data_IF_997010068320
#
_entry.id   IF_997010068320
#
_cell.length_a   1.000
_cell.length_b   1.000
_cell.length_c   1.000
_cell.angle_alpha   90.00
_cell.angle_beta   90.00
_cell.angle_gamma   90.00
#
_symmetry.space_group_name_H-M   'P 1'
#
loop_
_entity.id
_entity.type
_entity.pdbx_description
1 polymer ?
#
# COMPACT_ATOMS: atom_id res chain seq x y z
N UNK A 1 18.15 4.46 -10.42
CA UNK A 1 19.43 4.34 -11.04
C UNK A 1 20.48 4.04 -9.82
N UNK A 2 21.15 3.34 -10.21
CA UNK A 2 22.53 2.44 -8.89
C UNK A 2 23.43 3.37 -9.35
N UNK A 3 24.34 4.22 -8.55
CA UNK A 3 25.41 5.05 -8.94
C UNK A 3 26.33 3.86 -8.23
N UNK A 4 26.77 3.48 -7.08
CA UNK A 4 27.28 2.74 -6.58
C UNK A 4 28.07 1.56 -7.84
N UNK A 5 26.99 1.10 -8.90
CA UNK A 5 27.17 0.29 -9.76
C UNK A 5 27.98 0.67 -11.19
N UNK A 6 27.52 2.24 -11.17
CA UNK A 6 28.44 3.00 -12.30
C UNK A 6 29.66 3.66 -11.71
N UNK A 7 30.00 3.69 -10.70
CA UNK A 7 31.23 3.84 -9.93
C UNK A 7 32.26 2.87 -10.12
N UNK A 8 31.66 1.85 -10.56
CA UNK A 8 32.85 0.41 -10.18
C UNK A 8 34.36 0.27 -10.77
N UNK A 9 34.42 0.73 -11.89
CA UNK A 9 35.42 1.35 -12.38
C UNK A 9 35.46 2.91 -13.37
N UNK A 10 36.39 2.99 -13.41
CA UNK A 10 36.44 4.50 -14.51
C UNK A 10 36.02 4.07 -16.33
N UNK A 11 36.03 3.32 -16.44
CA UNK A 11 35.68 2.83 -17.78
C UNK A 11 33.97 2.78 -18.06
N UNK A 12 33.25 2.00 -16.76
CA UNK A 12 31.92 2.01 -16.46
C UNK A 12 30.93 3.49 -16.29
N UNK A 13 32.15 4.49 -15.28
CA UNK A 13 31.62 5.68 -15.61
C UNK A 13 31.61 6.50 -16.91
N UNK A 14 32.58 6.67 -17.31
CA UNK A 14 33.14 7.38 -18.70
C UNK A 14 31.74 6.78 -19.86
N UNK A 15 31.71 5.72 -19.96
CA UNK A 15 30.47 5.10 -20.90
C UNK A 15 29.58 5.89 -20.36
N UNK A 16 29.22 5.35 -18.89
CA UNK A 16 27.66 6.20 -18.33
C UNK A 16 27.31 7.36 -18.61
N UNK A 17 28.57 8.32 -18.91
CA UNK A 17 28.43 9.53 -18.81
C UNK A 17 28.24 10.25 -20.20
N UNK A 18 29.01 9.28 -21.55
CA UNK A 18 28.84 9.60 -22.53
C UNK A 18 27.68 9.29 -23.08
N UNK A 19 26.83 8.09 -22.58
CA UNK A 19 25.69 7.66 -22.89
C UNK A 19 24.65 8.83 -22.42
N UNK A 20 24.89 9.27 -21.27
CA UNK A 20 23.66 10.21 -20.75
C UNK A 20 24.06 11.69 -21.42
N UNK A 21 25.16 11.84 -21.91
CA UNK A 21 25.58 13.21 -22.85
C UNK A 21 24.52 12.79 -23.87
N UNK A 22 24.81 11.13 -24.83
CA UNK A 22 24.19 11.19 -25.91
C UNK A 22 22.68 11.46 -25.81
N UNK A 23 22.17 11.31 -24.87
CA UNK A 23 20.90 11.84 -24.64
C UNK A 23 20.20 12.29 -24.16
N UNK A 24 20.96 13.80 -23.55
CA UNK A 24 20.74 14.71 -23.22
C UNK A 24 20.59 14.95 -21.91
N UNK A 25 20.78 14.41 -21.00
CA UNK A 25 20.14 14.33 -20.01
C UNK A 25 21.39 14.61 -19.00
N UNK A 26 22.67 15.23 -19.25
CA UNK A 26 23.50 15.55 -18.97
C UNK A 26 23.72 16.93 -19.92
N UNK A 27 24.37 18.11 -18.78
CA UNK A 27 25.03 19.23 -19.84
C UNK A 27 25.48 18.93 -20.47
N UNK A 28 26.05 19.90 -21.66
CA UNK A 28 27.26 19.63 -23.00
C UNK A 28 28.93 19.85 -22.37
N UNK A 29 28.64 20.38 -21.26
CA UNK A 29 29.90 21.33 -20.22
C UNK A 29 29.88 20.09 -19.20
N UNK A 30 29.55 19.22 -19.05
CA UNK A 30 29.33 18.45 -18.00
C UNK A 30 30.78 17.72 -17.85
N UNK A 31 31.85 18.04 -16.81
CA UNK A 31 32.89 17.70 -17.21
C UNK A 31 33.68 16.90 -15.49
N UNK A 32 33.01 16.48 -14.25
CA UNK A 32 33.31 15.80 -13.67
C UNK A 32 33.94 14.57 -14.13
N UNK A 33 35.32 14.28 -13.52
CA UNK A 33 36.03 13.26 -13.92
C UNK A 33 35.44 12.21 -12.44
N UNK A 34 35.52 10.67 -12.98
CA UNK A 34 35.26 9.45 -12.55
C UNK A 34 35.98 10.08 -10.73
N UNK A 35 37.30 10.05 -10.50
CA UNK A 35 38.02 9.97 -8.88
C UNK A 35 37.44 10.64 -8.46
N UNK A 36 36.69 12.40 -8.99
CA UNK A 36 36.48 13.46 -8.22
C UNK A 36 34.15 12.54 -7.72
N UNK A 37 33.89 12.38 -9.07
CA UNK A 37 32.50 11.40 -8.29
C UNK A 37 32.42 10.35 -7.48
N UNK A 38 33.14 9.72 -7.86
CA UNK A 38 33.73 8.64 -6.43
C UNK A 38 34.34 9.49 -5.03
N UNK A 39 35.09 10.29 -4.93
CA UNK A 39 34.85 11.23 -3.91
C UNK A 39 33.87 11.58 -2.99
N UNK A 40 33.22 12.37 -3.91
CA UNK A 40 32.03 13.21 -3.72
C UNK A 40 30.95 11.68 -2.92
N UNK A 41 31.19 10.39 -3.73
CA UNK A 41 30.04 9.42 -3.62
C UNK A 41 30.65 8.94 -2.13
N UNK A 42 31.85 8.98 -1.92
CA UNK A 42 32.30 8.21 -0.39
C UNK A 42 32.27 9.24 0.57
N UNK A 43 32.81 10.53 0.56
CA UNK A 43 32.54 11.60 1.24
C UNK A 43 31.02 11.57 1.83
N UNK A 44 29.71 10.96 1.31
CA UNK A 44 28.38 11.28 1.32
C UNK A 44 28.03 12.74 1.36
N UNK A 45 28.55 13.51 -0.07
CA UNK A 45 28.21 15.03 -0.31
C UNK A 45 27.06 15.03 -1.36
N UNK A 46 26.81 14.26 -2.15
CA UNK A 46 25.48 14.25 -3.00
C UNK A 46 23.94 14.23 -1.81
N UNK A 47 23.38 15.68 -1.74
CA UNK A 47 22.20 15.53 -1.47
C UNK A 47 21.32 15.78 -2.89
N UNK A 48 20.88 14.46 -3.29
CA UNK A 48 20.12 14.24 -4.89
C UNK A 48 18.70 15.23 -4.91
N UNK A 49 18.14 15.89 -5.74
CA UNK A 49 16.76 16.53 -5.31
C UNK A 49 15.88 16.58 -6.40
N UNK A 50 15.19 16.34 -5.80
CA UNK A 50 13.41 16.65 -6.19
C UNK A 50 12.60 17.63 -6.15
N UNK A 51 12.29 18.48 -7.43
CA UNK A 51 11.45 19.09 -7.70
C UNK A 51 10.40 18.23 -8.11
N UNK A 52 9.30 18.80 -7.16
CA UNK A 52 7.89 17.57 -6.85
C UNK A 52 7.02 17.35 -7.50
N UNK A 53 7.43 18.29 -9.15
CA UNK A 53 6.74 17.50 -10.53
C UNK A 53 6.78 16.50 -10.80
N UNK A 54 8.36 15.99 -10.95
CA UNK A 54 8.97 14.70 -11.00
C UNK A 54 8.01 13.56 -10.13
N UNK A 55 8.38 13.70 -9.09
CA UNK A 55 7.94 12.78 -7.69
C UNK A 55 6.15 12.77 -8.29
N UNK A 56 5.24 13.44 -8.17
CA UNK A 56 4.01 13.18 -8.79
C UNK A 56 3.65 12.71 -10.26
N UNK A 57 4.47 12.95 -10.82
CA UNK A 57 4.82 12.25 -12.32
C UNK A 57 5.29 10.95 -12.71
N UNK A 58 6.54 10.66 -11.70
CA UNK A 58 6.45 9.19 -11.36
C UNK A 58 5.39 8.29 -10.66
N UNK A 59 5.03 9.35 -9.56
CA UNK A 59 3.36 8.40 -8.68
C UNK A 59 2.41 8.34 -9.61
N UNK A 60 2.32 9.31 -10.46
CA UNK A 60 1.07 9.32 -11.53
C UNK A 60 1.54 8.02 -12.50
N UNK A 61 2.51 7.67 -12.82
CA UNK A 61 3.11 6.79 -14.10
C UNK A 61 3.08 5.14 -13.32
N UNK A 62 2.73 5.13 -12.01
CA UNK A 62 2.91 4.13 -11.19
C UNK A 62 0.85 3.57 -10.85
N UNK A 63 0.10 4.63 -11.31
CA UNK A 63 -0.80 4.71 -11.53
C UNK A 63 -1.64 3.24 -12.81
N UNK A 64 -1.07 3.68 -13.78
CA UNK A 64 -1.64 2.89 -14.84
C UNK A 64 -0.92 0.94 -14.41
N UNK A 65 -0.01 1.38 -13.30
CA UNK A 65 0.63 -0.43 -13.02
C UNK A 65 -0.73 -0.65 -11.64
N UNK A 66 -0.81 0.28 -11.14
CA UNK A 66 -1.33 0.16 -9.78
C UNK A 66 -3.23 -0.29 -9.85
N UNK A 67 -3.96 0.66 -10.84
CA UNK A 67 -5.10 0.23 -11.13
C UNK A 67 -5.47 -1.11 -11.64
N UNK A 68 -5.34 -1.60 -12.50
CA UNK A 68 -5.65 -3.26 -12.81
C UNK A 68 -5.56 -4.03 -11.77
N UNK A 69 -4.45 -3.80 -10.48
CA UNK A 69 -4.55 -4.46 -9.36
C UNK A 69 -5.34 -4.43 -8.63
N UNK A 70 -6.18 -2.95 -8.43
CA UNK A 70 -7.41 -2.94 -7.50
C UNK A 70 -8.53 -3.17 -8.05
N UNK A 71 -8.54 -3.28 -9.26
CA UNK A 71 -9.93 -3.98 -10.36
C UNK A 71 -10.00 -5.09 -10.01
N UNK A 72 -8.76 -5.44 -10.33
CA UNK A 72 -8.98 -7.45 -9.80
C UNK A 72 -9.72 -7.75 -8.29
N UNK A 73 -9.25 -6.95 -7.39
CA UNK A 73 -10.04 -7.41 -6.18
C UNK A 73 -11.57 -7.12 -5.82
N UNK A 74 -12.09 -7.97 -5.44
CA UNK A 74 -13.39 -8.53 -5.22
C UNK A 74 -13.53 -7.03 -3.48
N UNK A 75 -14.51 -6.47 -3.19
CA UNK A 75 -14.58 -5.24 -2.85
C UNK A 75 -15.82 -5.09 -1.71
N UNK A 76 -15.50 -5.51 -0.35
CA UNK A 76 -16.51 -5.31 0.95
C UNK A 76 -16.95 -4.23 1.61
N UNK A 77 -17.94 -3.55 1.42
CA UNK A 77 -18.22 -2.30 2.24
C UNK A 77 -18.96 -2.89 3.28
N UNK A 78 -18.32 -2.73 4.42
CA UNK A 78 -18.54 -2.52 5.88
C UNK A 78 -19.45 -1.37 6.45
N UNK A 79 -20.58 -2.24 7.04
CA UNK A 79 -21.67 -0.62 7.71
C UNK A 79 -21.56 -0.87 9.35
N UNK A 80 -20.96 -0.02 10.37
CA UNK A 80 -21.04 0.06 11.08
C UNK A 80 -22.22 0.31 11.99
N UNK A 81 -22.41 -0.28 13.18
CA UNK A 81 -24.03 -0.20 13.65
C UNK A 81 -24.05 0.97 14.24
N UNK A 82 -25.52 1.50 14.41
CA UNK A 82 -25.50 2.62 15.69
C UNK A 82 -24.75 2.05 17.17
N UNK A 83 -24.64 3.66 17.27
CA UNK A 83 -23.56 2.85 18.78
C UNK A 83 -22.50 2.71 18.85
N UNK A 84 -21.85 1.93 18.03
CA UNK A 84 -20.41 1.41 18.12
C UNK A 84 -19.45 2.23 18.13
N UNK A 85 -19.54 3.82 17.84
CA UNK A 85 -18.82 4.56 17.96
C UNK A 85 -17.85 4.55 16.59
N UNK A 86 -18.35 3.70 15.48
CA UNK A 86 -17.90 3.76 14.42
C UNK A 86 -16.59 3.54 14.00
N UNK A 87 -15.87 3.65 12.81
CA UNK A 87 -14.84 2.79 11.95
C UNK A 87 -13.61 4.38 12.62
N UNK A 88 -12.42 4.27 12.95
CA UNK A 88 -11.66 5.55 13.19
C UNK A 88 -10.47 4.92 11.58
N UNK A 89 -9.80 6.14 11.40
CA UNK A 89 -8.58 6.62 10.63
C UNK A 89 -7.70 6.90 11.04
N UNK A 90 -6.38 6.72 10.14
CA UNK A 90 -5.01 7.23 10.32
C UNK A 90 -4.40 8.47 9.87
N UNK A 91 -3.33 8.67 9.72
CA UNK A 91 -2.16 8.92 8.57
C UNK A 91 -1.40 8.12 7.47
N UNK A 92 -1.99 6.80 7.68
CA UNK A 92 -2.04 6.03 6.46
C UNK A 92 -2.98 5.15 6.45
N UNK A 93 -4.49 5.84 5.83
CA UNK A 93 -5.63 5.51 5.98
C UNK A 93 -5.75 4.31 4.88
N UNK A 94 -5.20 4.31 3.96
CA UNK A 94 -4.92 2.87 2.85
C UNK A 94 -4.11 2.08 3.49
N UNK A 95 -4.52 0.81 4.21
CA UNK A 95 -3.61 -0.31 4.73
C UNK A 95 -3.93 -1.43 3.92
N UNK A 96 -2.73 -2.04 3.72
CA UNK A 96 -1.99 -3.21 3.16
C UNK A 96 -1.90 -4.06 4.17
N UNK A 97 -2.17 -5.76 4.13
CA UNK A 97 -1.89 -6.26 4.92
C UNK A 97 -1.95 -8.02 4.39
N UNK A 98 -0.97 -8.97 5.17
CA UNK A 98 -1.43 -10.45 4.55
C UNK A 98 -2.85 -10.59 4.89
N UNK A 99 -3.95 -11.05 4.40
CA UNK A 99 -4.78 -12.14 4.82
C UNK A 99 -4.95 -12.76 5.67
N UNK A 100 -3.91 -14.15 5.96
CA UNK A 100 -3.02 -14.69 6.94
C UNK A 100 -3.07 -13.89 7.79
N UNK A 101 -3.74 -14.15 9.18
CA UNK A 101 -3.25 -13.25 10.36
C UNK A 101 -1.98 -13.84 11.14
N UNK A 102 -1.29 -14.84 10.75
CA UNK A 102 0.12 -15.27 11.21
C UNK A 102 1.17 -13.94 10.30
N UNK A 103 0.80 -14.68 8.74
CA UNK A 103 2.01 -13.70 8.12
C UNK A 103 2.07 -12.66 8.07
N UNK A 104 0.84 -11.31 8.71
CA UNK A 104 1.11 -10.19 9.51
C UNK A 104 1.95 -9.51 10.12
N UNK A 105 3.00 -10.82 10.92
CA UNK A 105 3.84 -10.25 12.02
C UNK A 105 4.98 -10.99 11.64
N UNK A 106 5.34 -11.58 10.14
CA UNK A 106 7.02 -12.25 10.00
C UNK A 106 7.76 -10.78 9.25
N UNK A 107 9.10 -11.40 8.81
CA UNK A 107 9.60 -10.14 8.38
C UNK A 107 8.99 -9.54 7.03
N UNK A 108 8.48 -10.54 5.70
CA UNK A 108 7.75 -9.60 4.78
C UNK A 108 6.71 -8.35 4.61
N UNK A 109 6.64 -8.13 4.27
CA UNK A 109 5.72 -6.77 3.86
C UNK A 109 4.58 -7.05 2.51
N UNK A 110 3.80 -7.21 2.76
CA UNK A 110 2.72 -7.49 1.70
C UNK A 110 2.64 -7.00 0.40
N UNK A 111 3.10 -7.36 -0.31
CA UNK A 111 3.26 -6.76 -1.80
C UNK A 111 1.55 -6.24 -2.78
N UNK A 112 1.20 -5.31 -3.01
CA UNK A 112 -0.09 -5.11 -3.87
C UNK A 112 -0.47 -6.39 -4.80
N UNK A 113 0.76 -6.56 -5.56
CA UNK A 113 0.14 -7.73 -6.42
C UNK A 113 0.53 -8.85 -5.85
N UNK A 114 0.29 -9.37 -4.49
CA UNK A 114 0.29 -10.99 -4.02
C UNK A 114 -0.76 -11.07 -3.51
N UNK A 115 -1.29 -12.72 -4.26
CA UNK A 115 -2.19 -13.20 -3.83
C UNK A 115 -2.43 -13.25 -1.98
N UNK A 116 -3.39 -13.16 -1.27
CA UNK A 116 -3.59 -13.70 0.46
C UNK A 116 -3.17 -12.26 0.57
N UNK A 117 -3.55 -11.20 0.07
CA UNK A 117 -3.08 -9.98 0.70
C UNK A 117 -4.19 -9.36 0.78
N UNK A 118 -5.14 -8.43 1.74
CA UNK A 118 -6.00 -7.54 1.44
C UNK A 118 -6.11 -6.03 2.15
N UNK A 119 -6.47 -5.51 1.25
CA UNK A 119 -6.55 -3.96 1.13
C UNK A 119 -7.76 -3.53 2.46
N UNK A 120 -7.73 -2.34 3.60
CA UNK A 120 -8.46 -1.68 4.05
C UNK A 120 -8.09 -0.37 4.41
N UNK A 121 -9.72 0.48 3.91
CA UNK A 121 -9.37 1.43 4.50
C UNK A 121 -10.55 2.34 4.76
N UNK A 122 -11.29 2.89 5.73
CA UNK A 122 -12.48 3.30 6.42
C UNK A 122 -12.26 4.68 5.41
N UNK A 123 -13.97 5.03 4.66
CA UNK A 123 -14.46 6.17 4.18
C UNK A 123 -14.89 7.60 4.89
N UNK A 124 -15.62 6.68 6.08
CA UNK A 124 -16.39 7.43 7.46
C UNK A 124 -16.86 6.70 8.53
N UNK A 125 -16.73 6.97 9.78
CA UNK A 125 -17.18 6.41 11.02
C UNK A 125 -18.04 5.47 11.01
N UNK A 126 -19.03 5.29 9.59
CA UNK A 126 -19.92 4.31 9.01
C UNK A 126 -19.59 3.35 8.26
N UNK A 127 -18.64 3.41 7.19
CA UNK A 127 -18.56 3.14 6.33
C UNK A 127 -17.14 3.25 5.75
N UNK A 128 -16.47 1.11 6.13
CA UNK A 128 -15.39 0.87 5.67
C UNK A 128 -14.99 -0.08 4.60
N UNK A 129 -14.22 0.08 3.80
CA UNK A 129 -13.70 -1.15 2.63
C UNK A 129 -12.69 -1.68 2.97
N UNK A 130 -13.24 -2.97 2.47
CA UNK A 130 -11.92 -4.16 2.43
C UNK A 130 -12.09 -4.97 0.92
N UNK A 131 -10.77 -4.71 0.15
CA UNK A 131 -10.49 -5.20 -0.71
C UNK A 131 -9.64 -6.35 -0.60
N UNK A 132 -9.74 -7.45 -1.58
CA UNK A 132 -9.35 -9.01 -1.59
C UNK A 132 -9.08 -9.91 -3.12
N UNK A 133 -8.58 -10.85 -3.03
CA UNK A 133 -8.40 -11.50 -4.06
C UNK A 133 -9.15 -12.30 -4.04
N UNK A 134 -9.36 -12.84 -5.30
CA UNK A 134 -10.85 -14.14 -5.54
C UNK A 134 -12.33 -14.28 -4.60
N UNK A 135 -12.54 -12.90 -4.38
CA UNK A 135 -13.83 -12.60 -3.18
C UNK A 135 -14.45 -11.60 -4.73
N UNK A 136 -15.95 -12.15 -3.84
CA UNK A 136 -17.25 -11.21 -4.62
C UNK A 136 -17.53 -9.86 -4.26
N UNK A 137 -17.69 -8.65 -4.69
CA UNK A 137 -18.09 -7.73 -3.99
C UNK A 137 -19.17 -7.76 -3.27
N UNK A 138 -19.46 -7.55 -1.44
CA UNK A 138 -20.30 -7.26 -1.17
C UNK A 138 -20.55 -6.06 -0.74
N UNK A 139 -22.20 -6.26 0.16
CA UNK A 139 -22.34 -4.99 1.36
C UNK A 139 -22.37 -5.87 2.68
N UNK A 140 -22.12 -5.37 4.05
CA UNK A 140 -22.49 -6.10 5.37
C UNK A 140 -22.33 -5.36 6.47
N UNK A 141 -23.07 -5.41 7.19
CA UNK A 141 -23.55 -4.39 8.31
C UNK A 141 -22.69 -5.50 9.51
N UNK A 142 -21.83 -4.94 10.01
CA UNK A 142 -20.95 -5.76 10.40
C UNK A 142 -21.16 -5.56 12.38
N UNK A 143 -20.71 -6.17 13.51
CA UNK A 143 -20.90 -5.57 14.66
C UNK A 143 -19.99 -5.09 15.57
N UNK A 144 -19.93 -4.76 16.52
CA UNK A 144 -19.11 -3.76 17.25
C UNK A 144 -17.86 -4.69 17.69
N UNK A 145 -17.85 -5.60 17.71
CA UNK A 145 -16.79 -6.37 18.01
C UNK A 145 -15.90 -6.57 16.11
N UNK A 146 -16.57 -6.25 15.43
CA UNK A 146 -15.73 -6.62 13.95
C UNK A 146 -15.41 -5.09 13.38
N UNK A 147 -16.13 -3.61 13.97
CA UNK A 147 -15.93 -2.69 13.95
C UNK A 147 -14.60 -2.20 15.19
N UNK A 148 -14.68 -3.30 16.42
CA UNK A 148 -13.55 -2.91 17.01
C UNK A 148 -12.37 -3.86 16.75
N UNK A 149 -11.74 -4.88 15.83
CA UNK A 149 -11.03 -5.43 15.40
C UNK A 149 -10.37 -4.62 14.02
N UNK A 150 -11.41 -3.83 13.07
CA UNK A 150 -11.24 -3.02 11.84
C UNK A 150 -10.21 -1.70 12.46
N UNK A 151 -10.74 -1.38 13.92
CA UNK A 151 -10.15 -0.11 14.83
C UNK A 151 -9.17 -0.58 14.95
N UNK A 152 -8.69 -1.74 15.68
CA UNK A 152 -7.10 -2.14 15.85
C UNK A 152 -6.32 -2.16 14.36
N UNK A 153 -7.03 -2.50 13.42
CA UNK A 153 -6.22 -2.57 12.10
C UNK A 153 -5.58 -1.52 11.77
N UNK A 154 -6.68 -0.16 11.51
CA UNK A 154 -5.82 0.75 11.37
C UNK A 154 -5.37 1.69 12.54
N UNK A 155 -4.88 1.47 14.06
CA UNK A 155 -4.36 1.72 15.10
C UNK A 155 -2.98 0.97 14.67
N UNK A 156 -3.18 -0.34 14.86
CA UNK A 156 -1.74 -0.90 14.05
C UNK A 156 -0.80 -0.54 12.68
N UNK A 157 -1.60 0.09 12.05
CA UNK A 157 -0.92 0.68 10.77
C UNK A 157 -0.50 1.78 10.44
N UNK A 158 -0.97 3.16 11.47
CA UNK A 158 -0.78 4.23 11.58
C UNK A 158 0.94 4.51 12.05
N UNK A 159 1.44 5.82 11.14
CA UNK A 159 3.11 5.85 11.79
C UNK A 159 3.13 6.69 13.07
N UNK A 160 2.18 7.73 12.82
CA UNK A 160 2.32 8.67 13.92
C UNK A 160 0.60 9.01 14.74
N UNK A 161 -0.22 9.18 14.00
CA UNK A 161 -1.90 9.95 14.68
C UNK A 161 -2.87 8.52 13.52
N UNK A 162 -3.43 8.75 14.69
CA UNK A 162 -4.93 7.84 14.28
C UNK A 162 -6.10 8.76 14.88
N UNK A 163 -7.00 9.18 14.16
CA UNK A 163 -8.06 9.90 14.13
C UNK A 163 -9.65 9.12 14.11
N UNK A 164 -10.37 9.97 15.15
CA UNK A 164 -12.02 9.38 15.40
C UNK A 164 -12.27 11.03 15.68
N UNK A 165 -13.96 10.79 15.05
CA UNK A 165 -14.85 11.40 15.67
C UNK A 165 -14.54 12.19 16.98
N UNK A 166 -14.48 10.91 18.27
CA UNK A 166 -14.55 11.14 19.85
C UNK A 166 -13.59 9.86 20.11
N UNK A 167 -14.19 9.84 22.00
CA UNK A 167 -12.39 8.81 22.01
C UNK A 167 -14.00 7.42 22.92
N UNK A 168 -14.99 7.52 22.30
CA UNK A 168 -15.67 6.49 22.13
C UNK A 168 -15.91 4.98 21.57
N UNK A 169 -15.35 5.38 20.45
CA UNK A 169 -14.63 4.15 19.67
C UNK A 169 -14.08 2.85 20.37
N UNK A 170 -14.75 1.48 19.72
CA UNK A 170 -13.95 0.48 20.44
C UNK A 170 -12.82 -0.17 19.49
N UNK A 171 -11.90 -1.02 20.08
CA UNK A 171 -10.72 -1.22 19.97
C UNK A 171 -10.51 -2.78 20.36
N UNK A 172 -10.32 -3.84 19.68
CA UNK A 172 -10.13 -5.37 19.92
C UNK A 172 -8.90 -5.77 19.15
N UNK A 173 -8.34 -6.82 19.81
CA UNK A 173 -7.31 -7.59 18.84
C UNK A 173 -7.49 -8.57 18.51
N UNK A 174 -8.41 -9.20 19.06
CA UNK A 174 -9.00 -10.65 18.55
C UNK A 174 -10.62 -10.73 18.46
N UNK A 175 -11.67 -11.06 18.22
CA UNK A 175 -13.02 -11.03 17.98
C UNK A 175 -13.84 -11.25 19.13
N UNK A 176 -12.91 -12.78 20.23
CA UNK A 176 -13.62 -12.96 21.17
C UNK A 176 -13.22 -12.17 22.59
N UNK A 177 -12.08 -10.70 21.86
CA UNK A 177 -11.85 -10.05 23.25
C UNK A 177 -12.82 -9.20 23.51
N UNK A 178 -13.06 -8.87 24.92
CA UNK A 178 -14.24 -8.04 24.89
C UNK A 178 -13.33 -6.14 24.73
N UNK A 179 -14.23 -5.50 23.55
CA UNK A 179 -13.90 -4.25 23.25
C UNK A 179 -13.51 -3.67 24.34
N UNK A 180 -12.08 -2.40 24.35
CA UNK A 180 -11.62 -1.39 24.90
C UNK A 180 -12.05 -0.67 24.87
N UNK A 181 -12.51 0.82 25.18
CA UNK A 181 -12.20 2.58 24.59
C UNK A 181 -11.68 3.37 24.13
N UNK A 182 -11.82 4.06 23.38
CA UNK A 182 -10.89 4.66 22.55
C UNK A 182 -9.47 5.46 23.39
N UNK A 183 -10.23 5.76 24.82
CA UNK A 183 -9.33 6.59 25.26
C UNK A 183 -8.22 5.66 26.38
N UNK A 184 -8.76 4.42 26.36
CA UNK A 184 -7.68 3.76 27.10
C UNK A 184 -5.89 3.31 26.01
N UNK A 185 -6.44 3.75 24.88
CA UNK A 185 -5.66 3.33 23.81
C UNK A 185 -3.96 3.80 23.65
N UNK A 186 -3.64 4.84 23.88
CA UNK A 186 -2.54 5.34 24.60
C UNK A 186 -1.81 4.64 25.84
N UNK A 187 -2.89 3.93 27.16
CA UNK A 187 -1.83 3.73 28.11
C UNK A 187 -2.00 2.04 27.81
N UNK A 188 -2.70 1.62 26.92
CA UNK A 188 -2.59 0.27 26.76
C UNK A 188 -1.30 -0.08 25.85
N UNK A 189 -0.34 -0.47 26.95
CA UNK A 189 1.29 -1.20 26.72
C UNK A 189 1.59 -2.93 26.08
N UNK A 190 0.14 -3.00 25.48
CA UNK A 190 0.07 -4.35 24.90
C UNK A 190 -0.69 -4.21 23.31
N UNK A 191 -1.45 -3.19 23.26
CA UNK A 191 -1.80 -3.71 22.29
C UNK A 191 -1.47 -2.84 21.02
N UNK A 192 -0.40 -2.82 20.85
CA UNK A 192 -0.08 -1.46 19.80
C UNK A 192 1.77 -1.75 19.70
N UNK A 193 2.62 -2.39 20.68
CA UNK A 193 3.93 -2.64 20.29
C UNK A 193 4.56 -3.30 19.75
N UNK A 194 4.55 -3.16 18.47
CA UNK A 194 5.54 -4.19 18.05
C UNK A 194 4.82 -5.04 16.53
N UNK A 195 5.80 -5.54 15.88
CA UNK A 195 5.64 -6.09 14.78
C UNK A 195 5.28 -8.07 15.58
N UNK A 196 4.24 -8.30 16.38
CA UNK A 196 4.06 -9.74 16.91
C UNK A 196 2.58 -10.08 16.88
N UNK A 197 2.34 -11.51 17.07
CA UNK A 197 0.75 -12.05 17.22
C UNK A 197 -0.57 -11.01 17.61
N UNK A 198 -0.99 -10.80 16.43
CA UNK A 198 -2.51 -10.77 17.08
C UNK A 198 -3.63 -11.84 15.50
N UNK A 199 -4.67 -12.40 15.93
CA UNK A 199 -5.18 -13.15 14.81
C UNK A 199 -6.60 -12.65 14.61
N UNK A 200 -6.68 -11.07 12.94
CA UNK A 200 -7.52 -11.47 12.59
C UNK A 200 -8.07 -11.90 12.02
N UNK A 201 -9.29 -11.07 11.37
CA UNK A 201 -9.81 -11.97 10.34
C UNK A 201 -9.41 -11.16 9.05
N UNK A 202 -8.92 -12.11 8.23
CA UNK A 202 -9.15 -11.63 6.63
C UNK A 202 -10.49 -11.26 5.75
N UNK A 203 -10.56 -10.63 4.89
CA UNK A 203 -11.99 -10.70 3.54
C UNK A 203 -12.42 -11.98 3.65
N UNK A 204 -11.73 -13.32 3.70
CA UNK A 204 -12.38 -14.57 3.48
C UNK A 204 -12.80 -15.42 4.55
N UNK A 205 -12.12 -14.78 5.74
CA UNK A 205 -12.53 -15.21 7.08
C UNK A 205 -14.06 -14.28 7.47
N UNK A 206 -13.91 -13.20 6.54
CA UNK A 206 -15.50 -12.33 6.92
C UNK A 206 -16.53 -13.33 6.67
N UNK A 207 -16.12 -13.58 5.12
CA UNK A 207 -17.33 -14.73 4.55
C UNK A 207 -17.02 -15.90 4.72
N UNK A 208 -16.45 -16.44 6.37
CA UNK A 208 -16.29 -17.97 6.58
C UNK A 208 -16.83 -18.14 8.16
N UNK A 209 -16.95 -17.23 8.73
CA UNK A 209 -17.22 -16.48 10.34
C UNK A 209 -18.23 -17.74 11.43
N UNK A 210 -19.24 -18.63 10.54
CA UNK A 210 -20.07 -19.39 10.94
C UNK A 210 -19.21 -20.59 11.65
N UNK A 211 -17.93 -20.83 11.21
CA UNK A 211 -17.78 -21.91 12.21
C UNK A 211 -16.27 -21.33 12.92
N UNK A 212 -16.71 -22.00 14.72
CA UNK A 212 -15.71 -22.19 15.89
C UNK A 212 -14.60 -21.46 16.18
N UNK A 213 -14.65 -21.04 17.49
CA UNK A 213 -13.61 -20.79 18.68
C UNK A 213 -12.57 -21.51 18.81
N UNK A 214 -11.27 -20.67 19.50
CA UNK A 214 -10.55 -20.88 20.73
C UNK A 214 -8.93 -20.40 20.73
N UNK A 215 -9.06 -19.78 21.79
CA UNK A 215 -7.59 -19.80 22.96
C UNK A 215 -6.13 -19.16 22.37
N UNK A 216 -5.88 -18.08 22.65
CA UNK A 216 -4.71 -18.02 23.19
C UNK A 216 -3.80 -17.11 22.77
N UNK A 217 -2.42 -16.57 22.81
CA UNK A 217 -1.71 -16.20 24.14
C UNK A 217 -0.85 -14.85 24.13
N UNK A 218 -0.83 -14.22 25.55
CA UNK A 218 -0.06 -12.91 25.89
C UNK A 218 0.98 -12.24 25.18
N UNK A 219 1.35 -10.84 25.34
CA UNK A 219 2.49 -10.14 25.97
C UNK A 219 3.43 -9.79 24.56
N UNK A 220 4.46 -8.83 24.10
CA UNK A 220 4.85 -7.61 25.55
C UNK A 220 5.21 -6.55 24.22
N UNK A 221 5.44 -5.37 23.99
CA UNK A 221 6.09 -3.92 24.51
C UNK A 221 7.41 -4.15 23.87
N UNK A 222 7.85 -3.19 23.29
CA UNK A 222 7.98 -1.71 23.85
C UNK A 222 8.76 -0.31 22.54
N UNK A 223 8.11 0.64 22.35
CA UNK A 223 8.88 1.89 22.07
C UNK A 223 10.18 2.35 21.18
N UNK A 224 10.05 3.05 20.50
CA UNK A 224 10.61 4.39 19.79
C UNK A 224 12.54 4.52 19.28
N UNK A 225 12.59 5.26 19.15
CA UNK A 225 12.19 6.54 17.75
C UNK A 225 13.18 7.14 16.94
N UNK A 226 13.21 8.09 16.50
CA UNK A 226 13.74 9.61 15.97
C UNK A 226 14.29 9.55 14.17
N UNK A 227 13.61 9.88 13.30
CA UNK A 227 14.31 11.01 12.38
C UNK A 227 16.04 11.22 12.02
N UNK A 228 16.28 11.19 10.95
CA UNK A 228 17.16 12.43 10.57
C UNK A 228 17.02 12.82 8.78
N UNK A 229 17.30 13.81 7.63
CA UNK A 229 16.71 14.43 6.86
C UNK A 229 16.70 14.31 5.58
N UNK A 230 15.88 14.10 4.42
CA UNK A 230 16.06 13.51 3.04
C UNK A 230 16.32 14.28 2.05
N UNK A 231 17.09 13.48 0.94
CA UNK A 231 17.85 13.88 -0.09
C UNK A 231 17.03 12.81 -1.34
N UNK A 232 16.91 13.47 -2.41
CA UNK A 232 16.10 13.83 -3.04
C UNK A 232 16.26 13.58 -4.79
N UNK A 233 14.88 13.33 -5.75
CA UNK A 233 15.52 13.19 -6.98
C UNK A 233 15.05 13.41 -8.50
N UNK A 234 14.67 14.65 -8.67
CA UNK A 234 13.72 15.06 -9.94
C UNK A 234 14.00 15.10 -11.23
N UNK A 235 15.72 15.41 -11.98
CA UNK A 235 16.30 15.93 -13.29
C UNK A 235 15.65 14.61 -13.88
N UNK A 236 15.18 13.58 -13.81
CA UNK A 236 14.82 12.33 -14.47
C UNK A 236 13.68 12.71 -14.67
N UNK A 237 13.21 12.89 -16.04
CA UNK A 237 12.09 11.90 -16.81
C UNK A 237 12.55 11.25 -17.84
N UNK A 238 10.94 10.46 -18.10
CA UNK A 238 11.15 8.96 -18.29
C UNK A 238 11.63 8.43 -20.13
N UNK A 239 12.95 8.67 -20.20
CA UNK A 239 13.38 7.43 -21.44
C UNK A 239 13.91 5.86 -21.27
N UNK A 240 12.73 5.26 -21.13
CA UNK A 240 12.23 3.73 -21.46
C UNK A 240 11.17 3.17 -20.88
N UNK A 241 10.41 2.89 -21.88
CA UNK A 241 8.99 1.51 -21.79
C UNK A 241 8.21 2.17 -23.49
N UNK A 242 9.52 1.98 -24.26
CA UNK A 242 8.13 1.88 -25.59
C UNK A 242 8.45 0.16 -26.38
N UNK A 243 7.88 -0.86 -25.97
CA UNK A 243 7.97 -2.01 -26.11
C UNK A 243 6.78 -2.34 -27.21
N UNK A 244 6.47 -1.95 -28.63
CA UNK A 244 5.98 -2.50 -29.22
C UNK A 244 5.63 -3.93 -29.54
N UNK A 245 4.38 -4.73 -29.59
CA UNK A 245 4.20 -5.62 -29.90
C UNK A 245 4.12 -6.04 -31.12
N UNK A 246 3.91 -6.65 -32.40
CA UNK A 246 3.68 -6.87 -33.32
C UNK A 246 2.99 -8.25 -33.16
N UNK A 247 1.92 -8.33 -34.08
CA UNK A 247 1.00 -9.48 -34.26
C UNK A 247 -0.16 -9.81 -33.55
N UNK A 248 -1.25 -8.70 -34.24
CA UNK A 248 -2.95 -9.99 -33.91
C UNK A 248 -3.30 -9.66 -35.47
N UNK A 249 -3.30 -10.21 -36.42
CA UNK A 249 -4.05 -10.73 -37.93
C UNK A 249 -5.98 -10.22 -37.10
N UNK A 250 -5.95 -9.35 -37.81
CA UNK A 250 -7.91 -9.11 -38.05
C UNK A 250 -8.57 -9.57 -38.53
N UNK A 251 -9.69 -10.54 -38.15
CA UNK A 251 -10.51 -11.64 -39.13
C UNK A 251 -11.71 -11.10 -38.95
N UNK A 252 -12.16 -10.86 -40.14
CA UNK A 252 -13.26 -9.90 -40.39
C UNK A 252 -14.36 -10.61 -40.29
N UNK A 253 -15.31 -10.27 -39.62
CA UNK A 253 -17.07 -10.66 -39.27
C UNK A 253 -17.97 -9.90 -39.87
N UNK A 254 -18.03 -10.14 -41.10
CA UNK A 254 -18.74 -10.07 -41.70
C UNK A 254 -20.40 -10.29 -41.70
N UNK A 255 -22.10 -9.62 -41.03
CA UNK A 255 -23.14 -10.35 -41.48
C UNK A 255 -23.45 -10.11 -40.05
N UNK A 256 -24.28 -8.79 -39.54
CA UNK A 256 -25.58 -8.63 -39.21
C UNK A 256 -26.37 -8.24 -40.28
N UNK A 257 -27.66 -9.17 -40.73
CA UNK A 257 -28.65 -8.60 -41.43
C UNK A 257 -29.75 -8.00 -40.72
N UNK A 258 -30.00 -6.78 -41.95
CA UNK A 258 -31.46 -6.33 -40.66
C UNK A 258 -32.64 -7.15 -40.85
N UNK A 259 -33.39 -7.65 -40.10
CA UNK A 259 -34.68 -8.32 -40.22
C UNK A 259 -35.89 -7.37 -39.33
N UNK A 260 -36.58 -6.56 -40.29
CA UNK A 260 -37.86 -5.88 -39.38
C UNK A 260 -39.03 -6.79 -40.19
N UNK A 261 -39.74 -7.17 -38.85
CA UNK A 261 -40.69 -7.32 -38.91
C UNK A 261 -41.80 -6.47 -38.03
N UNK A 262 -42.76 -5.93 -38.62
CA UNK A 262 -44.26 -5.50 -38.27
C UNK A 262 -45.32 -6.84 -38.02
N UNK A 263 -45.82 -6.03 -37.06
CA UNK A 263 -47.20 -6.84 -36.94
C UNK A 263 -48.20 -6.14 -35.43
N UNK A 264 -48.91 -5.58 -36.23
CA UNK A 264 -50.33 -4.95 -34.88
C UNK A 264 -49.68 -4.57 -33.58
#
# INVERSE_FOLDING_TARGET
MNIAARLRSRETYDASVQEAKQHGALPADYDVSYDEMKTAFGGGGFKLVLKNNALVSLELQLLDHIMPLLLKRGWHLLRAPEGSGGFITSDRPFFLMWSDPAMRTGPEAPGLALTGTDIYFPISPRLAVVGAFDVANTIEDVDERRVAVANSAMAAGADRQVYAPDHKFSYAQTHDETPRRGNQLLSDKGSFHGRASRRWMSARELHNVDEKQSTSCRFSRRRLPRSVPTFDLSVLHPCCMDQTVPGVTARNHTGCSEQAESIN
#
